data_IF_214019137496
#
_entry.id   IF_214019137496
#
_cell.length_a   1.000
_cell.length_b   1.000
_cell.length_c   1.000
_cell.angle_alpha   90.00
_cell.angle_beta   90.00
_cell.angle_gamma   90.00
#
_symmetry.space_group_name_H-M   'P 1'
#
loop_
_entity.id
_entity.type
_entity.pdbx_description
1 polymer ?
#
# COMPACT_ATOMS: atom_id res chain seq x y z
N UNK A 1 20.15 -8.82 -8.08
CA UNK A 1 18.56 -9.47 -8.55
C UNK A 1 18.59 -10.95 -7.87
N UNK A 2 17.55 -11.29 -6.97
CA UNK A 2 17.14 -12.59 -6.71
C UNK A 2 15.85 -13.53 -7.40
N UNK A 3 15.50 -14.47 -7.11
CA UNK A 3 13.92 -14.60 -7.63
C UNK A 3 13.60 -15.19 -6.51
N UNK A 4 11.96 -14.57 -6.34
CA UNK A 4 11.30 -14.92 -5.13
C UNK A 4 9.47 -14.84 -5.84
N UNK A 5 8.84 -15.99 -5.07
CA UNK A 5 7.41 -16.32 -5.14
C UNK A 5 6.56 -15.18 -4.67
N UNK A 6 5.95 -14.48 -5.96
CA UNK A 6 4.91 -13.28 -5.24
C UNK A 6 3.65 -14.12 -5.84
N UNK A 7 2.53 -13.61 -5.10
CA UNK A 7 1.28 -13.77 -5.07
C UNK A 7 0.11 -13.06 -5.76
N UNK A 8 -0.36 -13.34 -6.78
CA UNK A 8 -1.10 -12.77 -7.67
C UNK A 8 -2.40 -13.13 -7.34
N UNK A 9 -3.88 -11.71 -7.66
CA UNK A 9 -5.04 -12.57 -7.94
C UNK A 9 -5.01 -13.85 -9.53
N UNK A 10 -5.88 -14.98 -9.25
CA UNK A 10 -5.57 -15.19 -9.95
C UNK A 10 -6.72 -15.11 -11.33
N UNK A 11 -6.29 -15.16 -12.35
CA UNK A 11 -7.30 -14.13 -13.43
C UNK A 11 -8.60 -15.76 -13.74
N UNK A 12 -8.45 -16.52 -13.69
CA UNK A 12 -9.52 -17.59 -13.63
C UNK A 12 -10.26 -17.83 -12.29
N UNK A 13 -9.93 -17.11 -11.21
CA UNK A 13 -11.02 -17.17 -10.43
C UNK A 13 -12.24 -16.09 -10.20
N UNK A 14 -12.41 -14.99 -10.84
CA UNK A 14 -12.98 -14.35 -10.59
C UNK A 14 -13.59 -13.71 -12.33
N UNK A 15 -14.75 -12.90 -12.14
CA UNK A 15 -15.31 -13.00 -13.56
C UNK A 15 -14.62 -11.10 -13.87
N UNK A 16 -14.06 -10.91 -14.49
CA UNK A 16 -13.35 -9.35 -14.55
C UNK A 16 -14.33 -8.74 -15.32
N UNK A 17 -15.72 -9.01 -15.58
CA UNK A 17 -16.70 -7.70 -15.90
C UNK A 17 -17.59 -7.48 -14.67
N UNK A 18 -17.41 -8.55 -13.69
CA UNK A 18 -18.30 -8.43 -12.78
C UNK A 18 -18.72 -6.99 -12.04
N UNK A 19 -19.26 -6.01 -12.01
CA UNK A 19 -19.11 -5.01 -11.26
C UNK A 19 -20.37 -4.54 -9.79
N UNK A 20 -21.30 -5.51 -10.29
CA UNK A 20 -22.53 -5.74 -8.76
C UNK A 20 -21.61 -5.98 -7.42
N UNK A 21 -22.13 -5.68 -6.25
CA UNK A 21 -21.48 -6.26 -5.17
C UNK A 21 -21.81 -7.75 -4.65
N UNK A 22 -20.75 -8.21 -4.50
CA UNK A 22 -20.93 -9.58 -4.12
C UNK A 22 -20.45 -10.49 -4.93
N UNK A 23 -20.53 -10.34 -6.32
CA UNK A 23 -20.55 -10.51 -7.36
C UNK A 23 -18.84 -10.02 -7.79
N UNK A 24 -18.77 -9.11 -7.63
CA UNK A 24 -17.15 -8.60 -7.88
C UNK A 24 -16.71 -8.90 -7.07
N UNK A 25 -14.82 -9.48 -7.46
CA UNK A 25 -14.63 -9.93 -6.52
C UNK A 25 -14.15 -9.21 -5.16
N UNK A 26 -14.13 -9.84 -3.99
CA UNK A 26 -13.96 -8.51 -2.45
C UNK A 26 -12.58 -9.94 -1.59
N UNK A 27 -12.97 -9.03 -0.48
CA UNK A 27 -12.01 -9.67 0.30
C UNK A 27 -12.19 -8.81 1.44
N UNK A 28 -12.64 -9.53 3.25
CA UNK A 28 -12.49 -9.21 3.83
C UNK A 28 -11.52 -8.32 4.96
N UNK A 29 -12.21 -7.61 5.36
CA UNK A 29 -11.09 -6.71 6.39
C UNK A 29 -10.35 -6.92 7.39
N UNK A 30 -11.48 -7.95 8.15
CA UNK A 30 -11.38 -8.67 9.66
C UNK A 30 -10.88 -10.45 9.10
N UNK A 31 -10.25 -10.47 8.30
CA UNK A 31 -10.10 -12.29 8.27
C UNK A 31 -9.74 -12.76 6.55
N UNK A 32 -9.07 -13.45 6.85
CA UNK A 32 -8.36 -14.30 5.44
C UNK A 32 -9.70 -14.39 4.29
N UNK A 33 -10.92 -14.10 4.38
CA UNK A 33 -12.29 -14.71 3.56
C UNK A 33 -12.11 -13.96 2.02
N UNK A 34 -12.33 -14.19 1.18
CA UNK A 34 -12.25 -13.34 -0.11
C UNK A 34 -12.67 -14.47 -1.40
N UNK A 35 -13.96 -14.31 -2.34
CA UNK A 35 -14.12 -14.73 -3.52
C UNK A 35 -13.20 -15.14 -4.44
N UNK A 36 -12.28 -15.03 -4.59
CA UNK A 36 -10.83 -15.19 -5.29
C UNK A 36 -9.68 -16.13 -4.88
N UNK A 37 -9.21 -16.76 -5.93
CA UNK A 37 -8.07 -17.62 -5.46
C UNK A 37 -6.68 -16.98 -5.80
N UNK A 38 -5.26 -17.04 -5.17
CA UNK A 38 -4.53 -16.72 -5.58
C UNK A 38 -3.05 -17.98 -6.15
N UNK A 39 -2.77 -17.00 -7.10
CA UNK A 39 -1.78 -18.05 -7.87
C UNK A 39 -0.10 -17.57 -7.90
N UNK A 40 0.61 -18.04 -6.99
CA UNK A 40 1.86 -18.20 -7.11
C UNK A 40 2.79 -18.04 -8.34
N UNK A 41 3.68 -17.36 -8.26
CA UNK A 41 4.61 -17.44 -9.42
C UNK A 41 5.84 -16.53 -9.16
N UNK A 42 6.84 -17.57 -9.96
CA UNK A 42 8.13 -16.61 -9.56
C UNK A 42 8.69 -15.44 -10.41
N UNK A 43 9.54 -14.42 -9.74
CA UNK A 43 9.83 -13.58 -10.28
C UNK A 43 11.14 -12.84 -10.19
N UNK A 44 12.04 -11.90 -11.18
CA UNK A 44 12.90 -11.92 -10.92
C UNK A 44 12.66 -10.36 -9.66
N UNK A 45 13.45 -10.35 -8.44
CA UNK A 45 13.18 -9.08 -7.85
C UNK A 45 14.55 -8.31 -7.72
N UNK A 46 14.73 -7.29 -8.47
CA UNK A 46 16.02 -6.16 -8.23
C UNK A 46 16.41 -5.60 -7.22
N UNK A 47 17.25 -5.32 -6.64
CA UNK A 47 18.16 -4.06 -5.57
C UNK A 47 18.02 -3.40 -5.70
N UNK A 48 16.96 -2.16 -5.41
CA UNK A 48 16.84 -0.80 -5.67
C UNK A 48 18.45 -0.04 -5.68
N UNK A 49 19.40 -0.96 -4.96
CA UNK A 49 20.47 -0.15 -4.19
C UNK A 49 21.73 0.17 -5.46
N UNK A 50 21.99 1.53 -5.81
CA UNK A 50 22.89 2.01 -6.60
C UNK A 50 22.27 2.61 -7.58
N UNK A 51 21.21 2.83 -7.59
CA UNK A 51 20.08 2.88 -8.47
C UNK A 51 18.85 3.95 -8.37
N UNK A 52 18.63 4.07 -7.08
CA UNK A 52 17.84 5.06 -6.31
C UNK A 52 17.37 6.23 -7.46
N UNK A 53 18.21 6.84 -7.71
CA UNK A 53 17.97 7.98 -8.52
C UNK A 53 17.18 8.38 -9.84
N UNK A 54 17.08 6.87 -10.08
CA UNK A 54 16.48 6.57 -11.34
C UNK A 54 14.74 6.38 -11.36
N UNK A 55 14.32 6.11 -9.85
CA UNK A 55 13.19 5.77 -9.20
C UNK A 55 12.60 7.18 -8.81
N UNK A 56 11.22 7.54 -8.96
CA UNK A 56 10.63 8.54 -8.26
C UNK A 56 8.91 7.92 -8.42
N UNK A 57 8.20 9.25 -7.20
CA UNK A 57 7.20 8.28 -7.18
C UNK A 57 6.03 9.04 -8.24
N UNK A 58 6.83 9.72 -9.30
CA UNK A 58 6.13 10.23 -10.30
C UNK A 58 6.45 9.50 -11.92
N UNK A 59 7.73 9.08 -11.52
CA UNK A 59 8.08 7.85 -12.94
C UNK A 59 7.37 6.08 -12.69
N UNK A 60 8.10 5.76 -11.52
CA UNK A 60 7.61 4.21 -11.08
C UNK A 60 6.63 4.14 -10.14
N UNK A 61 6.35 4.99 -9.18
CA UNK A 61 5.12 5.39 -8.19
C UNK A 61 6.17 4.97 -6.80
N UNK A 62 7.28 4.81 -6.28
CA UNK A 62 8.06 5.01 -5.61
C UNK A 62 9.53 5.44 -5.92
N UNK A 63 9.88 5.92 -4.03
CA UNK A 63 11.02 6.59 -3.82
C UNK A 63 11.48 6.63 -3.05
N UNK A 64 12.95 5.88 -2.61
CA UNK A 64 13.60 5.87 -1.49
C UNK A 64 14.77 6.98 -0.95
N UNK A 65 14.40 7.22 0.40
CA UNK A 65 15.17 8.37 0.52
C UNK A 65 15.83 8.17 2.24
N UNK A 66 16.88 8.80 2.24
CA UNK A 66 17.40 8.49 3.45
C UNK A 66 16.83 9.57 4.49
N UNK A 67 16.44 9.26 5.86
CA UNK A 67 15.19 10.32 6.52
C UNK A 67 15.31 10.23 7.93
N UNK A 68 16.41 10.10 8.75
CA UNK A 68 16.56 9.32 9.54
C UNK A 68 15.49 9.76 10.69
N UNK A 69 14.77 8.99 11.36
CA UNK A 69 13.68 9.71 12.28
C UNK A 69 14.50 9.60 14.13
N UNK A 70 13.37 10.60 14.71
CA UNK A 70 13.07 10.87 15.95
C UNK A 70 12.77 9.82 16.44
N UNK A 71 11.19 9.41 16.39
CA UNK A 71 10.86 8.39 17.17
C UNK A 71 11.44 6.96 16.15
N UNK A 72 11.77 6.19 17.22
CA UNK A 72 12.62 4.86 16.67
C UNK A 72 11.61 3.62 17.34
N UNK A 73 10.51 3.68 18.36
CA UNK A 73 9.98 2.92 18.59
C UNK A 73 9.05 2.36 18.70
N UNK A 74 8.23 3.58 18.12
CA UNK A 74 6.68 3.21 17.89
C UNK A 74 5.83 2.28 18.46
N UNK A 75 5.99 2.28 19.91
CA UNK A 75 5.03 1.84 21.12
C UNK A 75 3.96 2.77 21.37
N UNK A 76 3.34 3.88 21.26
CA UNK A 76 2.98 4.84 22.08
C UNK A 76 2.16 5.47 20.55
N UNK A 77 0.65 5.28 19.75
CA UNK A 77 -0.24 5.84 19.17
C UNK A 77 -0.13 7.58 19.29
N UNK A 78 0.24 8.12 20.58
CA UNK A 78 0.42 9.36 21.07
C UNK A 78 1.56 10.01 20.64
N UNK A 79 2.36 9.53 20.93
CA UNK A 79 3.74 9.95 20.63
C UNK A 79 4.18 10.21 19.10
N UNK A 80 3.52 8.77 18.24
CA UNK A 80 3.15 8.81 16.44
C UNK A 80 2.71 9.61 15.93
N UNK A 81 1.33 10.30 16.83
CA UNK A 81 0.98 10.94 16.54
C UNK A 81 1.22 12.41 16.51
N UNK A 82 1.86 12.65 17.34
CA UNK A 82 2.30 14.32 17.76
C UNK A 82 3.86 14.56 17.37
N UNK A 83 4.11 13.65 17.31
CA UNK A 83 5.73 13.63 16.70
C UNK A 83 6.44 13.47 15.58
N UNK A 84 6.39 11.59 15.28
CA UNK A 84 6.10 11.23 13.45
C UNK A 84 5.45 12.01 12.63
N UNK A 85 4.21 12.37 12.65
CA UNK A 85 3.39 12.46 11.91
C UNK A 85 3.85 14.11 10.96
N UNK A 86 4.99 15.22 12.06
CA UNK A 86 5.16 15.93 11.77
C UNK A 86 6.79 16.03 10.79
N UNK A 87 7.58 14.80 11.04
CA UNK A 87 8.81 14.22 10.53
C UNK A 87 8.43 14.09 9.29
N UNK A 88 7.02 12.95 8.58
CA UNK A 88 6.57 12.73 7.91
C UNK A 88 5.92 13.72 6.99
N UNK A 89 5.24 14.89 7.37
CA UNK A 89 4.93 16.21 6.51
C UNK A 89 5.65 16.81 6.26
N UNK A 90 7.19 16.82 7.05
CA UNK A 90 8.19 17.63 6.35
C UNK A 90 8.73 16.78 5.35
N UNK A 91 9.35 15.82 5.75
CA UNK A 91 10.14 14.68 4.46
C UNK A 91 9.05 14.57 3.02
N UNK A 92 7.66 14.67 3.14
CA UNK A 92 6.98 15.00 1.73
C UNK A 92 6.70 16.15 1.42
N UNK A 93 6.86 17.00 2.13
CA UNK A 93 7.08 18.57 1.60
C UNK A 93 8.56 18.82 0.73
N UNK A 94 9.38 18.22 1.55
CA UNK A 94 10.99 18.28 1.35
C UNK A 94 11.11 17.87 -0.38
N UNK A 95 10.29 16.59 -0.57
CA UNK A 95 10.70 15.45 -1.61
C UNK A 95 9.53 15.86 -2.74
N UNK A 96 8.42 16.21 -2.18
CA UNK A 96 7.30 16.78 -3.50
C UNK A 96 7.22 18.49 -3.84
N UNK A 97 7.37 18.42 -4.73
CA UNK A 97 7.75 19.72 -4.89
C UNK A 97 6.05 20.45 -5.25
N UNK A 98 5.82 21.77 -4.21
CA UNK A 98 4.29 22.06 -4.52
C UNK A 98 3.30 21.79 -3.66
N UNK A 99 3.40 20.58 -2.88
CA UNK A 99 2.81 20.62 -1.98
C UNK A 99 1.99 21.56 -0.98
N UNK A 100 1.04 22.04 -1.12
CA UNK A 100 -0.17 22.64 -0.38
C UNK A 100 -0.36 22.07 1.01
N UNK A 101 -0.97 21.12 1.12
CA UNK A 101 -1.23 20.30 2.47
C UNK A 101 -1.16 19.01 2.62
N UNK A 102 -1.04 17.88 3.31
CA UNK A 102 -0.85 16.87 3.97
C UNK A 102 -1.73 16.68 4.92
N UNK A 103 -2.83 15.71 4.42
CA UNK A 103 -3.21 15.41 5.64
C UNK A 103 -2.97 13.60 5.84
N UNK A 104 -2.84 13.60 6.94
CA UNK A 104 -2.19 12.31 7.51
C UNK A 104 -3.55 11.54 8.33
N UNK A 105 -4.11 10.47 7.46
CA UNK A 105 -5.20 9.67 8.22
C UNK A 105 -5.39 8.62 9.03
N UNK A 106 -4.04 7.60 8.77
CA UNK A 106 -3.72 6.08 9.35
C UNK A 106 -2.35 6.20 9.70
N UNK A 107 -1.73 5.64 10.50
CA UNK A 107 -0.79 4.69 10.33
C UNK A 107 -0.96 3.45 10.90
N UNK A 108 -0.19 2.09 10.30
CA UNK A 108 -0.34 0.66 10.80
C UNK A 108 0.94 0.28 10.94
N UNK A 109 1.02 -0.36 12.09
CA UNK A 109 2.16 -0.86 13.02
C UNK A 109 2.49 -2.75 12.25
N UNK A 110 3.46 -3.08 12.18
CA UNK A 110 3.51 -4.54 11.98
C UNK A 110 4.46 -5.22 12.53
N UNK A 111 4.49 -5.79 12.87
CA UNK A 111 5.20 -6.72 14.20
C UNK A 111 5.20 -8.09 14.26
N UNK A 112 6.21 -8.53 13.54
CA UNK A 112 6.23 -10.18 13.21
C UNK A 112 6.67 -10.97 14.40
N UNK A 113 6.14 -10.75 15.42
CA UNK A 113 6.60 -11.72 16.50
C UNK A 113 5.64 -13.31 17.21
N UNK A 114 5.99 -13.95 17.78
CA UNK A 114 4.62 -15.17 17.90
C UNK A 114 3.44 -14.57 18.42
N UNK A 115 2.47 -14.89 17.76
CA UNK A 115 0.88 -14.49 18.24
C UNK A 115 0.72 -12.95 17.72
N UNK A 116 1.14 -12.25 17.14
CA UNK A 116 0.97 -11.13 15.67
C UNK A 116 -0.29 -11.49 15.22
N UNK A 117 -1.23 -10.23 15.68
CA UNK A 117 -2.48 -9.91 14.89
C UNK A 117 -2.43 -10.01 13.75
N UNK A 118 -1.15 -9.31 13.44
CA UNK A 118 -1.04 -8.66 11.72
C UNK A 118 0.29 -9.25 11.14
N UNK A 119 0.53 -9.98 10.09
CA UNK A 119 1.25 -10.42 9.02
C UNK A 119 1.48 -9.70 8.18
N UNK A 120 2.68 -9.69 7.54
CA UNK A 120 3.44 -9.06 6.43
C UNK A 120 2.40 -9.04 5.26
N UNK A 121 1.32 -8.22 4.40
CA UNK A 121 0.58 -8.96 3.00
C UNK A 121 1.72 -9.43 2.02
N UNK A 122 0.96 -10.74 1.43
CA UNK A 122 1.83 -11.13 0.88
C UNK A 122 1.01 -11.48 -0.90
N UNK A 123 -0.19 -10.69 -0.95
CA UNK A 123 -1.02 -10.21 -2.04
C UNK A 123 -0.38 -8.99 -3.11
N UNK A 124 0.08 -8.59 -4.10
CA UNK A 124 0.45 -8.07 -5.27
C UNK A 124 -0.77 -7.13 -5.14
N UNK A 125 -0.99 -6.00 -4.43
CA UNK A 125 -2.11 -5.13 -4.65
C UNK A 125 -1.87 -3.50 -4.59
N UNK A 126 -2.29 -2.69 -5.04
CA UNK A 126 -2.51 -1.27 -4.21
C UNK A 126 -3.49 -0.36 -3.60
N UNK A 127 -3.18 -0.17 -2.69
CA UNK A 127 -4.38 -0.02 -1.06
C UNK A 127 -5.01 1.04 -1.59
N UNK A 128 -5.56 1.96 -2.99
CA UNK A 128 -6.65 2.80 -3.22
C UNK A 128 -7.24 2.58 -4.98
N UNK A 129 -8.00 2.68 -4.95
CA UNK A 129 -8.78 2.47 -6.24
C UNK A 129 -8.88 4.27 -6.69
N UNK A 130 -9.32 4.78 -7.71
CA UNK A 130 -9.99 6.43 -7.85
C UNK A 130 -10.79 6.56 -6.69
N UNK A 131 -12.11 5.52 -6.78
CA UNK A 131 -13.21 5.84 -5.86
C UNK A 131 -12.92 5.61 -4.61
N UNK A 132 -12.16 4.64 -3.97
CA UNK A 132 -11.42 4.46 -2.78
C UNK A 132 -10.72 6.00 -2.27
N UNK A 133 -9.92 6.58 -3.57
CA UNK A 133 -8.66 7.74 -2.79
C UNK A 133 -10.01 8.87 -2.93
N UNK A 134 -10.85 8.59 -3.34
CA UNK A 134 -12.03 10.23 -3.35
C UNK A 134 -12.30 10.30 -2.06
N UNK A 135 -13.17 8.95 -1.58
CA UNK A 135 -13.44 8.21 -0.06
C UNK A 135 -12.40 8.61 0.85
N UNK A 136 -11.36 8.67 0.65
CA UNK A 136 -10.31 9.01 1.63
C UNK A 136 -10.69 10.49 2.00
N UNK A 137 -10.39 11.05 0.78
CA UNK A 137 -10.74 12.35 1.00
C UNK A 137 -11.94 13.34 1.79
N UNK A 138 -13.03 12.50 1.30
CA UNK A 138 -14.37 13.04 1.81
C UNK A 138 -14.61 12.68 3.35
N UNK A 139 -13.93 11.58 3.98
CA UNK A 139 -13.77 10.75 5.27
C UNK A 139 -13.03 11.95 6.02
N UNK A 140 -11.61 11.95 5.78
CA UNK A 140 -10.64 12.51 6.40
C UNK A 140 -9.99 13.88 6.14
N UNK A 141 -11.75 14.68 5.71
CA UNK A 141 -10.70 16.65 5.30
C UNK A 141 -12.13 17.40 6.55
N UNK A 142 -12.08 18.43 6.69
CA UNK A 142 -13.10 19.70 6.61
C UNK A 142 -14.11 19.13 5.84
N UNK A 143 -15.40 19.04 5.87
CA UNK A 143 -16.64 19.43 4.53
C UNK A 143 -16.55 20.30 3.63
N UNK A 144 -15.53 21.53 4.24
CA UNK A 144 -15.59 23.02 3.65
C UNK A 144 -14.18 23.07 2.46
N UNK A 145 -13.78 22.13 2.58
CA UNK A 145 -12.51 21.79 2.00
C UNK A 145 -12.34 21.20 0.88
N UNK A 146 -13.58 20.03 0.59
CA UNK A 146 -13.40 19.01 -0.05
C UNK A 146 -13.30 18.70 -1.02
N UNK A 147 -14.61 19.70 -1.66
CA UNK A 147 -15.13 20.56 -3.22
C UNK A 147 -13.90 21.14 -3.99
N UNK A 148 -13.45 22.20 -3.25
CA UNK A 148 -11.89 23.04 -3.45
C UNK A 148 -10.89 21.90 -3.89
N UNK A 149 -10.07 21.02 -2.89
CA UNK A 149 -9.20 19.71 -2.65
C UNK A 149 -9.46 18.86 -4.08
N UNK A 150 -10.71 18.53 -4.29
CA UNK A 150 -10.88 17.59 -5.22
C UNK A 150 -10.95 18.32 -6.90
N UNK A 151 -10.87 19.55 -7.12
CA UNK A 151 -10.60 20.09 -8.30
C UNK A 151 -9.12 20.26 -8.46
N UNK A 152 -8.15 20.23 -7.75
CA UNK A 152 -6.48 20.00 -8.17
C UNK A 152 -5.77 18.60 -7.88
N UNK A 153 -4.56 18.19 -8.32
CA UNK A 153 -4.08 17.44 -7.81
C UNK A 153 -3.73 17.41 -6.19
N UNK A 154 -4.11 15.77 -6.08
CA UNK A 154 -4.21 15.11 -4.99
C UNK A 154 -3.33 13.45 -5.40
N UNK A 155 -2.69 13.27 -4.17
CA UNK A 155 -2.54 12.18 -4.23
C UNK A 155 -2.61 11.30 -3.24
N UNK A 156 -2.65 10.30 -3.08
CA UNK A 156 -1.97 9.35 -1.56
C UNK A 156 -1.01 8.59 -1.37
N UNK A 157 0.26 9.15 -0.86
CA UNK A 157 1.53 8.21 -0.37
C UNK A 157 1.73 7.69 0.32
N UNK A 158 2.23 6.45 0.44
CA UNK A 158 2.22 5.55 1.90
C UNK A 158 3.67 6.12 2.43
N UNK A 159 4.32 6.37 3.28
CA UNK A 159 5.34 6.68 4.01
C UNK A 159 5.90 5.59 4.83
N UNK A 160 6.78 4.60 4.01
CA UNK A 160 6.77 3.23 4.94
C UNK A 160 8.24 2.93 5.49
N UNK A 161 8.44 2.40 6.49
CA UNK A 161 10.22 2.38 7.21
C UNK A 161 9.57 0.84 7.99
N UNK A 162 11.24 0.27 7.99
CA UNK A 162 11.27 -0.60 9.42
C UNK A 162 11.66 0.26 10.58
N UNK A 163 11.15 -0.57 11.48
CA UNK A 163 11.61 -0.28 12.96
C UNK A 163 12.43 -0.61 13.54
N UNK A 164 13.47 -0.70 14.16
CA UNK A 164 14.34 -1.46 15.43
C UNK A 164 15.57 -2.08 14.39
N UNK A 165 15.33 -2.67 13.65
CA UNK A 165 15.89 -3.79 12.58
C UNK A 165 16.29 -3.61 10.84
N UNK A 166 16.90 -4.05 10.22
CA UNK A 166 16.80 -3.71 8.89
C UNK A 166 15.90 -4.80 8.64
N UNK A 167 15.13 -4.29 7.49
CA UNK A 167 13.57 -5.25 6.97
C UNK A 167 14.49 -6.38 6.09
N UNK A 168 14.99 -7.40 6.89
CA UNK A 168 15.74 -8.72 5.77
C UNK A 168 14.60 -9.85 5.55
N UNK A 169 13.76 -9.68 6.90
CA UNK A 169 12.44 -10.40 7.07
C UNK A 169 11.36 -10.73 5.98
N UNK A 170 10.77 -10.96 5.16
CA UNK A 170 9.69 -10.24 4.60
C UNK A 170 9.73 -8.76 4.06
N UNK A 171 10.88 -8.65 3.26
CA UNK A 171 11.08 -7.44 2.74
C UNK A 171 9.92 -6.68 1.86
N UNK A 172 9.73 -5.58 1.99
CA UNK A 172 8.87 -4.86 0.98
C UNK A 172 9.16 -4.79 -1.00
N UNK A 173 8.26 -5.53 -1.26
CA UNK A 173 8.71 -5.53 -2.84
C UNK A 173 7.50 -4.77 -3.59
N UNK A 174 8.24 -3.99 -4.63
CA UNK A 174 7.89 -2.69 -5.36
C UNK A 174 7.61 -2.89 -6.88
N UNK A 175 6.48 -2.90 -7.98
CA UNK A 175 6.45 -3.07 -9.19
C UNK A 175 6.32 -1.34 -9.57
N UNK A 176 7.20 -2.02 -10.80
CA UNK A 176 7.71 0.20 -11.27
C UNK A 176 6.80 -0.22 -12.27
N UNK A 177 6.02 1.04 -11.19
CA UNK A 177 4.47 1.45 -12.52
C UNK A 177 4.94 1.51 -14.19
N UNK A 178 5.77 1.56 -14.73
CA UNK A 178 6.13 1.81 -16.45
C UNK A 178 5.86 0.40 -16.85
N UNK A 179 6.22 -1.12 -16.04
CA UNK A 179 6.03 -2.46 -16.18
C UNK A 179 4.39 -2.91 -15.53
N UNK A 180 3.28 -1.90 -15.40
CA UNK A 180 2.28 -2.27 -15.33
C UNK A 180 1.37 -2.21 -16.11
N UNK A 181 0.09 -3.06 -17.04
CA UNK A 181 -0.43 -2.87 -17.85
C UNK A 181 -1.88 -2.46 -17.20
N UNK A 182 -2.87 -1.69 -17.60
CA UNK A 182 -4.19 -0.86 -17.03
C UNK A 182 -4.67 -2.19 -16.83
N UNK A 183 -5.02 -2.80 -17.42
CA UNK A 183 -5.34 -4.05 -17.11
C UNK A 183 -4.91 -5.43 -16.01
N UNK A 184 -3.72 -4.56 -15.64
CA UNK A 184 -3.54 -5.87 -14.19
C UNK A 184 -4.48 -5.26 -13.00
N UNK A 185 -4.87 -4.10 -13.38
CA UNK A 185 -5.31 -3.04 -11.64
C UNK A 185 -7.01 -3.97 -11.70
N UNK A 186 -7.40 -4.62 -10.80
CA UNK A 186 -8.39 -5.63 -10.67
C UNK A 186 -8.77 -5.03 -9.48
N UNK A 187 -9.97 -4.55 -9.48
CA UNK A 187 -10.82 -3.72 -8.79
C UNK A 187 -11.44 -4.56 -7.56
N UNK A 188 -11.21 -4.62 -6.34
CA UNK A 188 -11.67 -5.80 -5.24
C UNK A 188 -12.27 -5.11 -4.06
N UNK A 189 -13.57 -5.18 -4.04
CA UNK A 189 -14.18 -5.25 -2.98
C UNK A 189 -13.91 -4.83 -1.72
N UNK A 190 -13.76 -3.96 -0.69
CA UNK A 190 -13.52 -4.57 1.17
C UNK A 190 -14.95 -4.58 1.78
N UNK A 191 -15.20 -5.77 1.95
CA UNK A 191 -15.89 -6.08 3.16
C UNK A 191 -15.94 -5.71 4.88
N UNK A 192 -17.12 -4.72 5.15
CA UNK A 192 -16.39 -5.29 6.34
C UNK A 192 -18.06 -5.26 6.89
N UNK A 193 -17.18 -5.98 8.23
CA UNK A 193 -18.81 -6.01 9.63
C UNK A 193 -19.47 -5.03 9.43
N UNK A 194 -21.14 -5.23 9.44
CA UNK A 194 -22.24 -3.86 9.38
C UNK A 194 -22.09 -2.99 11.34
N UNK A 195 -21.62 -4.80 12.36
CA UNK A 195 -21.18 -4.13 13.76
C UNK A 195 -20.15 -4.21 13.74
N UNK A 196 -19.18 -2.85 13.09
CA UNK A 196 -17.23 -2.97 13.01
C UNK A 196 -17.46 -2.11 13.76
N UNK A 197 -16.40 -1.98 15.31
CA UNK A 197 -15.22 -1.00 16.02
C UNK A 197 -14.45 -1.13 15.76
N UNK A 198 -14.29 0.17 15.17
CA UNK A 198 -12.82 0.11 14.48
C UNK A 198 -11.50 0.16 15.88
N UNK A 199 -12.20 0.00 16.95
CA UNK A 199 -10.63 -0.40 17.54
C UNK A 199 -10.72 -2.12 18.26
N UNK A 200 -11.74 -3.04 17.68
CA UNK A 200 -11.99 -4.35 18.08
C UNK A 200 -11.43 -5.45 17.35
N UNK A 201 -10.02 -5.28 16.89
CA UNK A 201 -9.79 -6.59 16.42
C UNK A 201 -10.17 -8.06 16.94
N UNK A 202 -11.17 -8.76 15.90
CA UNK A 202 -11.56 -9.33 16.57
C UNK A 202 -10.99 -10.69 15.81
N UNK A 203 -10.68 -11.61 16.05
CA UNK A 203 -9.94 -12.87 15.30
C UNK A 203 -11.60 -13.48 14.67
N UNK A 204 -11.08 -13.87 13.20
CA UNK A 204 -12.36 -14.13 12.70
C UNK A 204 -13.02 -15.84 12.53
N UNK A 205 -14.06 -16.27 13.06
CA UNK A 205 -14.60 -17.12 13.28
C UNK A 205 -14.31 -17.88 12.30
N UNK A 206 -13.40 -19.04 12.07
CA UNK A 206 -13.12 -19.94 11.35
C UNK A 206 -14.03 -20.75 10.14
N UNK A 207 -15.39 -21.24 10.68
CA UNK A 207 -16.32 -21.57 10.37
C UNK A 207 -17.35 -20.62 9.31
N UNK A 208 -16.59 -19.55 9.58
CA UNK A 208 -17.20 -17.84 8.30
C UNK A 208 -16.30 -17.65 7.48
N UNK A 209 -15.56 -17.62 7.55
CA UNK A 209 -14.13 -17.26 6.81
C UNK A 209 -14.81 -16.70 5.21
N UNK A 210 -15.85 -17.48 4.61
CA UNK A 210 -16.20 -17.13 3.22
C UNK A 210 -17.43 -16.60 3.24
N UNK A 211 -18.53 -16.56 4.10
CA UNK A 211 -19.77 -16.31 4.39
C UNK A 211 -19.81 -14.76 4.53
N UNK A 212 -20.66 -14.17 3.79
CA UNK A 212 -20.58 -12.60 3.29
C UNK A 212 -21.62 -12.14 4.30
N UNK A 213 -22.32 -13.03 5.06
CA UNK A 213 -23.96 -12.79 6.46
C UNK A 213 -23.21 -11.91 6.88
N UNK A 214 -24.00 -10.63 7.43
CA UNK A 214 -23.17 -9.42 8.41
C UNK A 214 -22.57 -8.64 7.95
N UNK A 215 -21.59 -8.13 5.97
CA UNK A 215 -21.16 -7.57 5.85
C UNK A 215 -21.50 -6.55 5.21
N UNK A 216 -20.90 -5.52 4.73
CA UNK A 216 -21.33 -5.08 3.29
C UNK A 216 -20.23 -4.24 2.86
N UNK A 217 -19.98 -3.73 1.81
CA UNK A 217 -19.22 -3.16 0.92
C UNK A 217 -18.97 -1.47 1.58
N UNK A 218 -17.47 -1.68 2.17
CA UNK A 218 -17.33 0.10 2.62
C UNK A 218 -16.04 0.52 2.19
N UNK A 219 -15.34 -0.45 0.88
CA UNK A 219 -13.98 -0.31 0.81
C UNK A 219 -13.47 -0.58 -0.61
N UNK A 220 -12.69 -0.03 -1.12
CA UNK A 220 -12.54 -0.73 -2.71
C UNK A 220 -10.39 -0.80 -2.65
N UNK A 221 -9.77 -2.04 -3.15
CA UNK A 221 -8.97 -2.01 -3.33
C UNK A 221 -8.36 -2.43 -4.73
N UNK A 222 -6.96 -2.34 -5.02
CA UNK A 222 -6.43 -3.23 -6.10
C UNK A 222 -5.73 -4.59 -5.51
N UNK A 223 -6.32 -5.74 -6.19
CA UNK A 223 -5.40 -6.59 -6.65
C UNK A 223 -4.64 -6.58 -8.39
N UNK A 224 -3.53 -7.04 -8.02
CA UNK A 224 -2.65 -7.09 -9.11
C UNK A 224 -2.96 -8.28 -9.66
N UNK A 225 -3.38 -8.42 -11.24
CA UNK A 225 -3.43 -10.02 -11.90
C UNK A 225 -1.62 -9.73 -12.50
N UNK A 226 -1.50 -11.10 -12.50
CA UNK A 226 -0.07 -11.83 -13.21
C UNK A 226 -0.08 -10.95 -14.26
N UNK A 227 1.25 -10.43 -14.79
CA UNK A 227 2.01 -10.37 -15.99
C UNK A 227 3.49 -10.26 -15.75
N UNK A 228 3.71 -10.76 -16.93
CA UNK A 228 5.22 -11.41 -17.05
C UNK A 228 6.03 -9.98 -17.38
N UNK A 229 5.83 -8.88 -17.94
CA UNK A 229 6.46 -7.51 -17.99
C UNK A 229 6.99 -7.00 -17.06
N UNK A 230 6.19 -7.22 -15.37
CA UNK A 230 6.30 -6.56 -14.07
C UNK A 230 8.04 -6.61 -13.90
N UNK A 231 8.54 -6.06 -13.53
CA UNK A 231 9.83 -5.23 -12.75
C UNK A 231 9.49 -5.34 -11.52
N UNK A 232 9.97 -6.17 -10.58
CA UNK A 232 9.93 -5.92 -9.15
C UNK A 232 11.44 -5.19 -8.72
N UNK A 233 11.46 -4.42 -7.65
CA UNK A 233 12.64 -4.00 -7.15
C UNK A 233 12.04 -3.96 -5.75
N UNK A 234 12.56 -4.27 -4.99
CA UNK A 234 13.12 -3.84 -3.25
C UNK A 234 14.56 -3.21 -2.94
N UNK A 235 14.59 -3.08 -1.46
CA UNK A 235 15.80 -2.53 -1.02
C UNK A 235 16.20 -3.18 -0.38
N UNK A 236 17.31 -3.77 -0.96
CA UNK A 236 17.81 -5.44 0.56
C UNK A 236 18.13 -4.41 1.84
N UNK A 237 17.79 -4.96 2.85
CA UNK A 237 18.76 -4.89 3.84
C UNK A 237 18.18 -3.48 4.73
N UNK A 238 16.94 -2.45 3.69
CA UNK A 238 16.46 -0.95 3.95
C UNK A 238 16.35 -1.17 5.79
N UNK A 239 17.34 0.05 6.19
CA UNK A 239 17.70 0.41 7.77
C UNK A 239 16.21 1.16 7.99
N UNK A 240 16.06 1.28 9.32
CA UNK A 240 15.08 2.46 10.07
C UNK A 240 15.63 3.69 9.85
N UNK A 241 17.02 4.37 9.58
CA UNK A 241 16.93 5.16 8.44
C UNK A 241 16.51 5.94 7.44
N UNK A 242 15.88 5.12 7.03
CA UNK A 242 15.46 4.95 5.38
C UNK A 242 13.49 5.24 5.58
N UNK A 243 13.10 5.50 4.10
CA UNK A 243 11.72 5.58 4.33
C UNK A 243 11.73 5.69 2.66
N UNK A 244 10.93 4.80 2.58
CA UNK A 244 10.31 5.04 1.17
C UNK A 244 8.45 5.29 0.87
N UNK A 245 8.50 6.04 0.28
CA UNK A 245 7.49 6.18 -0.41
C UNK A 245 6.76 5.23 -1.74
N UNK A 246 5.56 4.90 -1.22
CA UNK A 246 4.80 4.32 -2.01
C UNK A 246 4.01 5.19 -3.13
N UNK A 247 3.21 5.21 -4.06
CA UNK A 247 2.41 5.90 -4.16
C UNK A 247 1.13 4.68 -4.52
N UNK A 248 -0.06 5.13 -4.09
CA UNK A 248 -1.47 4.46 -3.73
C UNK A 248 -2.04 4.80 -4.92
N UNK A 249 -1.92 6.54 -4.97
CA UNK A 249 -3.00 6.85 -6.22
C UNK A 249 -2.49 8.52 -6.53
N UNK A 250 -2.91 9.07 -7.47
CA UNK A 250 -2.47 9.94 -7.84
C UNK A 250 -3.68 10.54 -9.01
N UNK A 251 -4.27 11.78 -8.96
CA UNK A 251 -5.60 12.11 -9.78
C UNK A 251 -4.71 13.16 -11.01
N UNK A 252 -3.47 13.36 -11.13
CA UNK A 252 -3.11 13.53 -12.58
C UNK A 252 -1.95 12.30 -13.00
N UNK A 253 -2.76 11.20 -12.89
CA UNK A 253 -1.81 10.08 -13.57
C UNK A 253 -2.18 9.84 -14.83
N UNK A 254 -1.10 9.13 -15.33
CA UNK A 254 -1.29 8.95 -16.90
C UNK A 254 -2.80 7.97 -16.55
N UNK A 255 -3.39 7.34 -16.29
CA UNK A 255 -4.55 6.55 -15.88
C UNK A 255 -5.48 7.78 -15.88
N UNK A 256 -5.52 8.31 -14.60
CA UNK A 256 -6.63 9.64 -14.64
C UNK A 256 -6.58 10.36 -15.49
N UNK A 257 -5.72 10.62 -16.49
CA UNK A 257 -5.79 11.49 -17.30
C UNK A 257 -6.06 11.63 -18.79
N UNK A 258 -6.07 9.75 -19.35
CA UNK A 258 -6.38 9.41 -20.00
C UNK A 258 -5.09 9.37 -21.15
N UNK A 259 -3.59 9.09 -20.72
CA UNK A 259 -2.74 9.60 -21.33
C UNK A 259 -1.79 10.61 -21.62
N UNK A 260 -2.56 11.89 -20.60
CA UNK A 260 -2.33 13.21 -21.00
C UNK A 260 -1.15 13.42 -19.94
N UNK A 261 -0.85 12.49 -19.32
CA UNK A 261 0.35 12.55 -18.47
C UNK A 261 1.18 11.27 -18.45
N UNK A 262 2.86 11.24 -18.29
CA UNK A 262 3.20 9.83 -17.91
C UNK A 262 3.88 9.46 -16.56
N UNK A 263 2.72 10.37 -15.53
CA UNK A 263 2.58 10.66 -13.99
C UNK A 263 2.08 8.60 -13.16
N UNK A 264 2.77 7.93 -12.95
CA UNK A 264 2.76 7.07 -12.26
C UNK A 264 1.10 6.65 -11.45
N UNK A 265 0.05 5.97 -11.62
CA UNK A 265 -1.00 5.78 -10.89
C UNK A 265 -1.00 4.91 -9.75
N UNK A 266 0.25 4.18 -9.46
CA UNK A 266 0.12 3.73 -8.27
C UNK A 266 1.21 2.40 -8.80
N UNK A 267 1.89 2.28 -7.45
CA UNK A 267 2.91 0.89 -7.59
C UNK A 267 2.43 -0.26 -6.65
N UNK A 268 2.33 -1.28 -7.89
CA UNK A 268 2.01 -2.28 -7.08
C UNK A 268 2.97 -2.99 -5.80
N UNK A 269 2.57 -3.28 -4.62
CA UNK A 269 3.10 -3.96 -3.55
C UNK A 269 3.02 -4.97 -2.36
N UNK A 270 3.95 -5.73 -1.79
CA UNK A 270 3.69 -6.95 -1.56
C UNK A 270 4.92 -6.99 -0.57
N UNK A 271 4.91 -7.54 0.85
CA UNK A 271 6.32 -8.07 1.19
C UNK A 271 6.28 -9.80 0.59
N UNK A 272 7.76 -10.28 0.26
CA UNK A 272 7.51 -11.94 0.02
C UNK A 272 8.84 -11.75 0.94
N UNK A 273 8.84 -13.47 0.51
CA UNK A 273 10.00 -13.97 0.93
C UNK A 273 11.77 -14.34 0.59
N UNK A 274 12.42 -13.19 1.00
CA UNK A 274 13.72 -13.24 0.30
C UNK A 274 14.30 -14.47 0.37
N UNK A 275 15.04 -15.31 -0.42
CA UNK A 275 15.56 -16.33 0.15
C UNK A 275 17.52 -16.53 0.36
N UNK A 276 17.86 -15.06 0.43
CA UNK A 276 18.93 -14.33 1.02
C UNK A 276 18.71 -13.69 2.56
N UNK A 277 16.98 -13.69 2.84
CA UNK A 277 17.47 -13.29 4.74
C UNK A 277 18.05 -14.45 5.39
N UNK A 278 19.16 -13.59 5.69
CA UNK A 278 20.32 -14.17 7.09
C UNK A 278 19.52 -15.43 8.09
N UNK A 279 20.18 -16.39 8.21
CA UNK A 279 18.93 -17.13 9.30
C UNK A 279 19.70 -16.56 10.21
N UNK A 280 18.71 -16.99 11.42
CA UNK A 280 18.01 -15.91 12.73
C UNK A 280 17.64 -14.52 12.62
N UNK A 281 17.62 -13.90 11.47
CA UNK A 281 17.19 -12.59 11.16
C UNK A 281 15.80 -12.14 11.79
N UNK A 282 15.70 -10.83 12.79
CA UNK A 282 14.74 -10.59 13.36
C UNK A 282 13.23 -10.40 12.58
N UNK A 283 12.40 -10.98 13.60
CA UNK A 283 11.26 -10.25 12.62
C UNK A 283 10.49 -9.54 11.80
N UNK A 284 10.16 -8.98 10.82
CA UNK A 284 10.12 -7.71 10.33
C UNK A 284 9.36 -6.71 11.20
N UNK A 285 9.79 -5.78 11.37
CA UNK A 285 8.60 -4.68 12.30
C UNK A 285 8.68 -3.64 11.51
N UNK A 286 7.49 -2.91 10.66
CA UNK A 286 7.76 -1.07 10.26
C UNK A 286 6.16 -0.81 10.64
N UNK A 287 6.33 0.39 10.21
CA UNK A 287 5.20 1.42 10.47
C UNK A 287 5.54 1.96 8.69
N UNK A 288 3.69 2.12 8.51
CA UNK A 288 3.36 2.65 7.09
C UNK A 288 2.36 3.60 7.39
N UNK A 289 2.99 4.67 7.32
CA UNK A 289 1.96 6.00 7.24
C UNK A 289 0.80 6.56 5.94
N UNK A 290 -0.07 6.89 5.65
CA UNK A 290 -1.10 6.82 4.74
C UNK A 290 -1.18 8.51 4.90
N UNK A 291 -0.41 9.18 3.54
CA UNK A 291 -1.04 10.37 3.65
C UNK A 291 -1.70 10.68 2.45
N UNK A 292 -2.81 11.71 2.05
CA UNK A 292 -3.26 12.69 1.03
C UNK A 292 -2.54 13.69 1.13
N UNK A 293 -1.86 14.16 0.07
CA UNK A 293 -0.79 14.71 -0.71
C UNK A 293 -1.85 15.95 -1.79
N UNK A 294 -2.11 17.31 -1.27
CA UNK A 294 -2.24 17.91 -1.90
C UNK A 294 -1.90 19.16 -2.73
N UNK A 295 -2.00 19.90 -3.81
CA UNK A 295 -1.12 20.65 -4.82
C UNK A 295 -2.14 21.72 -4.90
N UNK A 296 -1.30 22.94 -5.59
CA UNK A 296 -1.95 23.78 -5.91
C UNK A 296 -2.51 24.20 -7.15
N UNK A 297 -2.09 23.00 -8.08
CA UNK A 297 -2.38 22.84 -9.86
C UNK A 297 -3.13 21.40 -9.62
#
# INVERSE_FOLDING_TARGET
>A
MTTAAFRYIDRASYDPNATEPFKKPWGKVDGPGRSYSLTELERKVEDLRGQESDFTTDNSGFALYNSPAKETAFTDDAAVRAGYYAEVEELLRKKLPGVKKVAIFDHTIRRRTPGSARSPVQLVHVDQTPRAAEARVRRHLPEDEVEELLKGRYQIINVWRPIENPASDFPLALIDWRSIAPDDFVKIDLLYPKEWKENGEVAPDSESIFSTEGYEVKGETYAIAPNEGHRFFYVKDMTPEEAIFIKCFDSRSHTMTEGKTDIAHGSGHTAFFDPQTPAGSPGRQSIEVRCLVFYDE
#
